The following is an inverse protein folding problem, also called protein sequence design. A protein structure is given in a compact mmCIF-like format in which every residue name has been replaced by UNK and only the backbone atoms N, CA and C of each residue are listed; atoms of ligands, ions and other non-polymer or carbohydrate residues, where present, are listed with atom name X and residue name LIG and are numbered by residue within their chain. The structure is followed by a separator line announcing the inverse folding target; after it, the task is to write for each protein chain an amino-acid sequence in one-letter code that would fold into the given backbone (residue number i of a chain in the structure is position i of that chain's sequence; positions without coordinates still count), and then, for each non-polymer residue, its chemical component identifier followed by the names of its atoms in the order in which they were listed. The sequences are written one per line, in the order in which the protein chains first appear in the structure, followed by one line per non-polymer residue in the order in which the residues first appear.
data_IF_314059837171
#
_entry.id   IF_314059837171
#
_cell.length_a   1.000
_cell.length_b   1.000
_cell.length_c   1.000
_cell.angle_alpha   90.00
_cell.angle_beta   90.00
_cell.angle_gamma   90.00
#
_symmetry.space_group_name_H-M   'P 1'
#
loop_
_entity.id
_entity.type
_entity.pdbx_description
1 polymer ?
#
# COMPACT_ATOMS: atom_id res chain seq x y z
N UNK A 1 3.14 -9.15 -6.62
CA UNK A 1 3.15 -8.13 -6.27
C UNK A 1 4.29 -6.82 -6.68
N UNK A 2 3.40 -5.88 -7.26
CA UNK A 2 5.18 -4.70 -7.38
C UNK A 2 4.53 -3.31 -6.32
N UNK A 3 5.51 -3.23 -5.55
CA UNK A 3 5.40 -2.11 -4.32
C UNK A 3 6.48 -1.15 -4.52
N UNK A 4 6.29 0.19 -5.33
CA UNK A 4 7.29 1.12 -5.59
C UNK A 4 8.58 1.14 -6.59
N UNK A 5 7.87 0.10 -7.35
CA UNK A 5 9.12 -0.69 -8.37
C UNK A 5 9.93 -2.42 -7.80
N UNK A 6 9.56 -2.55 -6.11
CA UNK A 6 10.18 -3.63 -6.13
C UNK A 6 8.66 -4.69 -5.88
N UNK A 7 9.45 -5.75 -6.54
CA UNK A 7 8.72 -7.05 -6.70
C UNK A 7 8.48 -7.37 -5.25
N UNK A 8 7.66 -7.78 -4.37
CA UNK A 8 7.18 -8.30 -3.16
C UNK A 8 6.13 -9.77 -3.38
N UNK A 9 6.42 -10.78 -3.07
CA UNK A 9 5.59 -12.04 -3.01
C UNK A 9 4.73 -12.14 -1.75
N UNK A 10 3.37 -12.49 -1.73
CA UNK A 10 2.54 -12.46 -0.76
C UNK A 10 2.08 -14.10 -0.90
N UNK A 11 2.26 -14.40 0.08
CA UNK A 11 2.35 -15.97 0.48
C UNK A 11 1.02 -16.28 1.12
N UNK A 12 0.65 -15.22 1.98
CA UNK A 12 -0.65 -15.50 2.33
C UNK A 12 -1.64 -14.51 2.14
N UNK A 13 -3.04 -14.17 2.53
CA UNK A 13 -4.11 -13.17 2.30
C UNK A 13 -3.82 -12.13 2.83
N UNK A 14 -3.50 -11.23 2.66
CA UNK A 14 -3.36 -9.79 3.31
C UNK A 14 -3.98 -8.63 2.90
N UNK A 15 -4.73 -7.93 3.94
CA UNK A 15 -5.46 -6.61 3.52
C UNK A 15 -4.15 -5.29 3.15
N UNK A 16 -4.32 -4.40 2.93
CA UNK A 16 -3.24 -3.69 2.42
C UNK A 16 -3.03 -2.61 3.67
N UNK A 17 -4.04 -2.48 4.78
CA UNK A 17 -3.13 -1.97 6.18
C UNK A 17 -2.49 -3.20 6.96
N UNK A 18 -2.63 -4.34 6.45
CA UNK A 18 -1.47 -5.46 7.44
C UNK A 18 -0.22 -5.21 6.55
N UNK A 19 -0.38 -5.21 5.44
CA UNK A 19 0.54 -5.03 4.61
C UNK A 19 1.55 -4.20 4.37
N UNK A 20 0.84 -2.83 4.68
CA UNK A 20 1.27 -1.48 4.87
C UNK A 20 2.20 -1.32 6.00
N UNK A 21 0.97 -2.48 7.17
CA UNK A 21 1.92 -1.78 8.68
C UNK A 21 3.28 -2.79 8.73
N UNK A 22 3.27 -3.96 8.65
CA UNK A 22 4.42 -4.80 8.33
C UNK A 22 5.59 -4.52 7.81
N UNK A 23 5.55 -3.84 6.29
CA UNK A 23 6.48 -2.60 5.64
C UNK A 23 6.88 -1.95 6.55
N UNK A 24 6.72 -1.63 7.72
CA UNK A 24 7.15 -0.64 8.41
C UNK A 24 6.15 1.19 7.77
N UNK A 25 5.04 1.33 7.32
CA UNK A 25 5.10 2.06 6.80
C UNK A 25 3.65 3.04 7.98
N UNK A 26 3.92 4.11 7.96
CA UNK A 26 2.90 4.72 8.91
C UNK A 26 1.68 5.42 8.02
N UNK A 27 0.81 4.35 8.45
CA UNK A 27 -0.38 5.10 7.44
C UNK A 27 -0.82 5.99 7.58
N UNK A 28 -1.22 6.50 8.64
CA UNK A 28 -1.49 8.45 8.76
C UNK A 28 -0.30 9.06 8.00
N UNK A 29 0.98 9.02 7.41
CA UNK A 29 1.56 9.81 6.95
C UNK A 29 1.75 9.33 5.59
N UNK A 30 1.09 8.14 4.84
CA UNK A 30 1.54 7.89 3.64
C UNK A 30 0.11 8.20 2.35
N UNK A 31 0.12 8.54 1.47
CA UNK A 31 -1.19 7.86 0.55
C UNK A 31 -0.70 7.00 -0.32
N UNK A 32 -1.99 5.88 -0.34
CA UNK A 32 -1.46 4.67 -1.70
C UNK A 32 -2.41 4.32 -2.95
N UNK A 33 -1.62 4.76 -3.88
CA UNK A 33 -2.29 4.04 -4.78
C UNK A 33 -2.00 2.46 -5.41
N UNK A 34 -3.04 2.22 -5.72
CA UNK A 34 -3.63 0.70 -6.07
C UNK A 34 -3.78 0.18 -7.45
N UNK A 35 -3.03 -0.09 -8.42
CA UNK A 35 -3.29 -0.30 -9.77
C UNK A 35 -3.90 0.90 -10.44
N UNK A 36 -3.61 2.19 -10.18
CA UNK A 36 -3.79 3.09 -10.84
C UNK A 36 -5.04 4.43 -10.04
N UNK A 37 -5.91 3.60 -9.12
CA UNK A 37 -6.63 4.24 -7.96
C UNK A 37 -6.27 4.69 -6.71
N UNK A 38 -6.59 5.69 -6.26
CA UNK A 38 -6.06 6.52 -4.85
C UNK A 38 -7.07 5.81 -3.99
N UNK A 39 -6.41 5.02 -3.26
CA UNK A 39 -7.37 4.67 -2.02
C UNK A 39 -7.75 5.27 -0.58
N UNK A 40 -8.75 5.12 -0.52
CA UNK A 40 -9.41 6.36 0.39
C UNK A 40 -8.75 5.48 2.23
N UNK A 41 -7.99 6.11 2.44
CA UNK A 41 -7.51 5.75 4.20
C UNK A 41 -8.47 4.64 5.16
N UNK A 42 -9.72 5.19 4.93
CA UNK A 42 -10.97 4.40 5.22
C UNK A 42 -10.82 2.98 4.97
N UNK A 43 -10.42 2.80 3.57
CA UNK A 43 -10.47 1.47 2.65
C UNK A 43 -9.73 0.71 2.90
N UNK A 44 -8.73 0.90 3.54
CA UNK A 44 -6.96 0.18 3.40
C UNK A 44 -7.52 -0.88 3.97
N UNK A 45 -8.14 -1.05 5.50
CA UNK A 45 -9.13 -2.97 5.77
C UNK A 45 -9.47 -3.64 5.15
N UNK A 46 -10.33 -3.45 4.49
CA UNK A 46 -10.80 -4.31 3.48
C UNK A 46 -10.45 -4.08 1.86
N UNK A 47 -9.24 -3.48 1.90
CA UNK A 47 -8.83 -4.36 0.22
C UNK A 47 -7.80 -5.47 0.23
N UNK A 48 -8.08 -6.09 0.08
CA UNK A 48 -7.54 -7.94 0.04
C UNK A 48 -6.40 -7.51 -1.39
N UNK A 49 -4.73 -7.58 -0.92
CA UNK A 49 -4.14 -7.50 -1.89
C UNK A 49 -3.39 -9.12 -2.61
N UNK A 50 -3.40 -8.77 -3.99
CA UNK A 50 -3.35 -9.79 -4.75
C UNK A 50 -1.77 -9.68 -5.67
N UNK A 51 -1.20 -10.72 -5.80
CA UNK A 51 0.13 -11.12 -6.60
C UNK A 51 0.44 -10.43 -7.58
N UNK A 52 -0.80 -10.05 -8.85
CA UNK A 52 -0.77 -9.19 -9.72
C UNK A 52 -1.00 -7.39 -9.49
N UNK A 53 -1.31 -7.13 -8.02
CA UNK A 53 -1.56 -6.17 -8.22
C UNK A 53 0.32 -4.92 -8.00
N UNK A 54 -0.02 -3.56 -8.39
CA UNK A 54 0.39 -2.43 -8.45
C UNK A 54 0.36 -1.27 -7.17
N UNK A 55 1.20 -1.77 -6.58
CA UNK A 55 0.77 -0.52 -5.40
C UNK A 55 1.78 0.82 -5.52
N UNK A 56 1.76 1.94 -5.10
CA UNK A 56 2.99 3.61 -5.02
C UNK A 56 2.39 4.18 -4.06
N UNK A 57 3.11 3.91 -2.68
CA UNK A 57 3.08 4.35 -1.89
C UNK A 57 4.03 5.54 -1.68
N UNK A 58 3.19 7.32 -1.48
CA UNK A 58 3.83 8.05 -1.63
C UNK A 58 3.77 8.75 -0.30
N UNK A 59 4.67 9.71 0.62
CA UNK A 59 4.76 10.59 1.81
C UNK A 59 5.10 11.54 1.74
N UNK A 60 4.31 12.05 2.03
CA UNK A 60 4.08 14.41 2.12
C UNK A 60 5.54 14.35 2.75
N UNK A 61 6.42 14.84 1.56
CA UNK A 61 7.62 15.33 2.17
C UNK A 61 6.61 17.26 2.40
N UNK A 62 7.16 17.17 3.81
CA UNK A 62 6.83 18.61 3.93
C UNK A 62 7.69 19.84 3.04
N UNK A 63 6.90 20.63 1.91
CA UNK A 63 8.18 21.60 1.41
C UNK A 63 7.79 22.59 1.90
N UNK A 64 8.83 23.20 2.51
CA UNK A 64 9.06 25.25 2.93
C UNK A 64 9.56 24.75 4.87
#
# INVERSE_FOLDING_TARGET
MRVNGENIEITKETNLYEFLTKQGYNTLKIAVELNGDIVPKSNYKNVTLKNDDTIEVVSFVGGG
#
